data_IF_868560962258
#
_entry.id   IF_868560962258
#
_cell.length_a   1.000
_cell.length_b   1.000
_cell.length_c   1.000
_cell.angle_alpha   90.00
_cell.angle_beta   90.00
_cell.angle_gamma   90.00
#
_symmetry.space_group_name_H-M   'P 1'
#
loop_
_entity.id
_entity.type
_entity.pdbx_description
1 polymer ?
#
# COMPACT_ATOMS: atom_id res chain seq x y z
N UNK A 1 -21.44 -23.77 -23.42
CA UNK A 1 -21.70 -23.75 -24.79
C UNK A 1 -23.46 -23.33 -24.93
N UNK A 2 -23.97 -22.92 -24.24
CA UNK A 2 -25.05 -22.52 -24.56
C UNK A 2 -25.73 -21.40 -24.45
N UNK A 3 -24.67 -20.51 -24.26
CA UNK A 3 -24.63 -18.93 -24.52
C UNK A 3 -24.51 -18.09 -25.47
N UNK A 4 -24.05 -19.05 -27.12
CA UNK A 4 -23.31 -18.50 -27.72
C UNK A 4 -24.44 -18.78 -28.90
N UNK A 5 -25.22 -19.14 -28.87
CA UNK A 5 -26.74 -19.77 -29.87
C UNK A 5 -27.48 -18.68 -29.44
N UNK A 6 -27.80 -18.22 -28.72
CA UNK A 6 -28.62 -16.97 -28.40
C UNK A 6 -28.26 -15.61 -28.59
N UNK A 7 -27.49 -15.73 -28.61
CA UNK A 7 -26.66 -14.29 -29.11
C UNK A 7 -26.72 -14.14 -30.90
N UNK A 8 -26.26 -15.06 -31.16
CA UNK A 8 -26.35 -15.64 -32.55
C UNK A 8 -27.82 -15.82 -33.39
N UNK A 9 -29.02 -15.62 -32.86
CA UNK A 9 -30.28 -15.51 -33.11
C UNK A 9 -30.63 -13.88 -33.07
N UNK A 10 -30.35 -13.42 -31.72
CA UNK A 10 -30.52 -11.65 -31.42
C UNK A 10 -29.47 -11.16 -32.84
N UNK A 11 -28.33 -11.29 -32.95
CA UNK A 11 -27.94 -10.85 -34.05
C UNK A 11 -28.55 -10.75 -35.45
N UNK A 12 -29.11 -11.91 -36.11
CA UNK A 12 -29.67 -12.58 -37.41
C UNK A 12 -31.21 -11.42 -37.46
N UNK A 13 -31.98 -11.46 -36.02
CA UNK A 13 -32.72 -10.71 -36.27
C UNK A 13 -33.06 -9.30 -36.26
N UNK A 14 -31.80 -8.73 -35.88
CA UNK A 14 -31.47 -7.14 -35.87
C UNK A 14 -30.80 -6.92 -37.24
N UNK A 15 -30.57 -8.27 -38.08
CA UNK A 15 -29.95 -7.70 -39.34
C UNK A 15 -30.97 -8.02 -40.26
N UNK A 16 -31.85 -8.56 -39.62
CA UNK A 16 -33.42 -8.76 -40.75
C UNK A 16 -34.35 -7.76 -40.44
N UNK A 17 -34.29 -6.27 -39.37
CA UNK A 17 -34.91 -5.48 -39.03
C UNK A 17 -34.48 -4.44 -39.92
N UNK A 18 -32.50 -4.41 -40.24
CA UNK A 18 -32.35 -3.51 -40.93
C UNK A 18 -32.22 -3.37 -42.52
N UNK A 19 -32.70 -4.96 -42.98
CA UNK A 19 -32.56 -5.57 -44.08
C UNK A 19 -33.94 -4.74 -44.71
N UNK A 20 -35.04 -4.62 -44.11
CA UNK A 20 -36.42 -4.18 -44.55
C UNK A 20 -36.58 -2.97 -44.65
N UNK A 21 -35.47 -2.14 -44.21
CA UNK A 21 -35.63 -0.65 -44.17
C UNK A 21 -34.70 0.21 -45.52
N UNK A 22 -34.80 1.14 -46.11
CA UNK A 22 -33.79 1.10 -47.32
C UNK A 22 -32.71 2.04 -47.04
N UNK A 23 -31.96 1.73 -46.47
CA UNK A 23 -30.73 2.42 -46.01
C UNK A 23 -29.64 2.36 -46.40
N UNK A 24 -29.22 3.54 -47.41
CA UNK A 24 -28.64 4.10 -48.68
C UNK A 24 -27.00 3.54 -47.96
N UNK A 25 -26.10 2.74 -49.33
CA UNK A 25 -24.93 2.43 -48.98
C UNK A 25 -24.14 3.64 -48.20
N UNK A 26 -24.32 4.91 -47.92
CA UNK A 26 -23.85 5.85 -47.33
C UNK A 26 -24.45 6.25 -45.82
N UNK A 27 -25.68 5.69 -46.00
CA UNK A 27 -26.12 5.86 -44.36
C UNK A 27 -25.65 4.39 -44.05
N UNK A 28 -25.83 3.37 -44.12
CA UNK A 28 -24.89 2.14 -43.77
C UNK A 28 -23.65 2.46 -43.32
N UNK A 29 -22.80 3.15 -43.73
CA UNK A 29 -21.12 3.09 -43.77
C UNK A 29 -21.09 4.30 -42.65
N UNK A 30 -22.46 5.51 -42.15
CA UNK A 30 -22.28 6.33 -40.95
C UNK A 30 -22.41 5.93 -39.70
N UNK A 31 -23.66 4.45 -39.83
CA UNK A 31 -23.97 4.02 -38.54
C UNK A 31 -22.74 2.94 -38.39
N UNK A 32 -21.95 2.26 -39.36
CA UNK A 32 -20.96 1.28 -38.61
C UNK A 32 -19.87 2.38 -37.89
N UNK A 33 -19.91 3.12 -38.26
CA UNK A 33 -18.44 4.22 -38.13
C UNK A 33 -19.16 4.69 -37.09
N UNK A 34 -20.13 5.07 -36.39
CA UNK A 34 -20.80 5.34 -35.23
C UNK A 34 -20.50 4.49 -34.32
N UNK A 35 -21.15 3.22 -34.67
CA UNK A 35 -21.21 2.14 -33.57
C UNK A 35 -19.93 1.67 -33.10
N UNK A 36 -18.90 1.64 -34.17
CA UNK A 36 -17.37 1.39 -33.84
C UNK A 36 -17.19 2.59 -32.76
N UNK A 37 -17.00 3.91 -33.25
CA UNK A 37 -16.54 4.98 -32.28
C UNK A 37 -17.10 4.40 -30.80
N UNK A 38 -18.50 4.40 -30.55
CA UNK A 38 -19.94 4.05 -29.66
C UNK A 38 -18.96 2.79 -28.54
N UNK A 39 -18.75 1.77 -29.38
CA UNK A 39 -17.75 0.51 -28.89
C UNK A 39 -16.66 0.86 -28.10
N UNK A 40 -15.96 1.96 -28.85
CA UNK A 40 -14.39 1.72 -28.15
C UNK A 40 -14.61 2.76 -27.09
N UNK A 41 -15.46 4.04 -27.45
CA UNK A 41 -15.69 4.81 -26.25
C UNK A 41 -15.84 3.71 -24.66
N UNK A 42 -16.72 2.95 -25.01
CA UNK A 42 -17.39 1.60 -24.41
C UNK A 42 -15.88 0.89 -23.70
N UNK A 43 -14.73 0.76 -24.31
CA UNK A 43 -13.42 -0.03 -24.15
C UNK A 43 -12.66 0.89 -22.68
N UNK A 44 -12.55 1.96 -22.93
CA UNK A 44 -11.90 2.57 -22.65
C UNK A 44 -12.18 2.79 -20.96
N UNK A 45 -13.67 2.52 -20.63
CA UNK A 45 -14.03 3.02 -19.22
C UNK A 45 -13.99 1.86 -18.58
N UNK A 46 -13.35 0.83 -19.17
CA UNK A 46 -14.01 -0.89 -18.47
C UNK A 46 -12.30 -1.54 -17.86
N UNK A 47 -11.16 -0.26 -17.47
CA UNK A 47 -10.02 -1.25 -17.09
C UNK A 47 -9.49 -0.13 -15.95
N UNK A 48 -10.10 0.65 -15.17
CA UNK A 48 -9.25 1.27 -13.53
C UNK A 48 -9.25 0.00 -12.86
N UNK A 49 -8.34 -0.61 -12.91
CA UNK A 49 -8.01 -1.64 -11.67
C UNK A 49 -8.28 -1.17 -10.53
N UNK A 50 -9.10 -1.18 -9.61
CA UNK A 50 -9.18 -1.00 -8.36
C UNK A 50 -8.17 -0.77 -7.57
N UNK A 51 -7.80 0.22 -7.31
CA UNK A 51 -6.23 0.56 -6.43
C UNK A 51 -6.49 -0.29 -5.18
N UNK A 52 -5.70 -1.19 -5.33
CA UNK A 52 -5.53 -2.28 -3.68
C UNK A 52 -4.93 -1.18 -2.95
N UNK A 53 -6.04 -1.04 -1.69
CA UNK A 53 -5.90 -0.07 -0.38
C UNK A 53 -4.89 -0.81 0.60
N UNK A 54 -4.57 -0.44 1.58
CA UNK A 54 -4.16 -0.73 2.89
C UNK A 54 -5.23 -1.55 3.45
N UNK A 55 -5.20 -2.39 3.96
CA UNK A 55 -6.47 -3.34 4.89
C UNK A 55 -6.77 -2.40 5.75
N UNK A 56 -8.38 -1.65 6.08
CA UNK A 56 -9.25 -1.46 7.11
C UNK A 56 -8.75 -1.30 8.49
N UNK A 57 -8.01 -2.12 8.89
CA UNK A 57 -7.64 -2.69 10.30
C UNK A 57 -6.20 -1.71 10.52
N UNK A 58 -5.14 -1.92 9.03
CA UNK A 58 -4.16 -1.23 9.49
C UNK A 58 -4.40 0.25 9.08
N UNK A 59 -4.75 0.76 9.08
CA UNK A 59 -5.25 2.85 8.44
C UNK A 59 -5.99 2.50 9.95
N UNK A 60 -7.18 2.23 10.75
CA UNK A 60 -7.76 2.28 12.08
C UNK A 60 -6.85 2.09 12.73
N UNK A 61 -6.04 1.28 13.34
CA UNK A 61 -5.47 0.61 13.87
C UNK A 61 -4.19 2.10 14.76
N UNK A 62 -3.16 2.30 13.38
CA UNK A 62 -2.04 3.29 13.55
C UNK A 62 -2.66 4.49 13.69
N UNK A 63 -4.16 4.86 12.84
CA UNK A 63 -4.19 6.69 12.88
C UNK A 63 -4.13 7.19 14.15
N UNK A 64 -3.68 8.21 13.74
CA UNK A 64 -3.61 9.52 15.37
C UNK A 64 -1.59 9.52 15.89
N UNK A 65 -1.90 10.00 16.89
CA UNK A 65 -0.62 10.44 17.44
C UNK A 65 0.02 8.98 18.65
N UNK A 66 1.30 8.90 18.65
CA UNK A 66 1.94 8.14 19.52
C UNK A 66 2.51 8.81 19.91
N UNK A 67 3.38 8.11 20.94
CA UNK A 67 4.59 8.56 21.81
C UNK A 67 4.90 7.29 22.77
N UNK A 68 6.23 6.83 22.53
CA UNK A 68 7.40 5.85 23.01
C UNK A 68 8.61 6.34 23.77
N UNK A 69 8.38 4.95 24.41
CA UNK A 69 9.88 5.12 24.87
C UNK A 69 10.35 3.71 25.00
N UNK A 70 11.68 3.10 25.06
CA UNK A 70 12.71 2.45 24.68
C UNK A 70 14.15 2.04 25.17
N UNK A 71 14.66 0.90 24.27
CA UNK A 71 15.70 0.72 24.59
C UNK A 71 16.72 0.72 23.36
N UNK A 72 17.88 0.96 22.89
CA UNK A 72 18.88 0.15 22.21
C UNK A 72 19.21 -1.30 22.53
N UNK A 73 19.90 -1.80 21.74
CA UNK A 73 20.81 -3.30 22.21
C UNK A 73 21.59 -3.29 23.04
N UNK A 74 22.01 -1.96 23.39
CA UNK A 74 23.48 -1.28 24.64
C UNK A 74 22.60 -0.96 25.52
N UNK A 75 21.37 -1.01 25.72
CA UNK A 75 20.98 -0.54 27.22
C UNK A 75 20.67 0.79 27.44
N UNK A 76 20.74 1.96 26.23
CA UNK A 76 20.74 3.26 26.04
C UNK A 76 19.22 3.85 25.81
N UNK A 77 18.48 4.10 26.68
CA UNK A 77 17.17 4.62 26.41
C UNK A 77 17.04 5.53 25.45
N UNK A 78 15.93 5.07 24.47
CA UNK A 78 15.37 6.46 23.71
C UNK A 78 13.91 6.37 23.48
N UNK A 79 13.52 7.77 23.02
CA UNK A 79 12.38 7.83 22.78
C UNK A 79 11.56 8.63 21.63
N UNK A 80 10.16 8.97 20.88
CA UNK A 80 10.02 9.31 19.98
C UNK A 80 8.53 9.47 20.30
N UNK A 81 7.87 10.15 19.40
CA UNK A 81 7.00 10.80 18.96
C UNK A 81 6.43 10.31 17.59
N UNK A 82 5.45 10.04 17.21
CA UNK A 82 5.03 8.94 15.99
C UNK A 82 3.47 9.82 15.47
N UNK A 83 3.41 10.02 14.36
CA UNK A 83 2.13 10.38 13.82
C UNK A 83 1.84 9.15 11.92
N UNK A 84 0.60 8.79 12.42
CA UNK A 84 0.10 8.38 11.08
C UNK A 84 -1.41 8.95 10.74
N UNK A 85 -1.72 8.91 9.05
CA UNK A 85 -2.10 9.96 8.48
C UNK A 85 -3.05 8.96 7.23
N UNK A 86 -4.11 8.75 6.97
CA UNK A 86 -4.80 8.27 5.70
C UNK A 86 -4.31 9.42 4.75
N UNK A 87 -3.83 8.95 3.42
CA UNK A 87 -3.56 10.13 2.80
C UNK A 87 -3.74 9.47 0.96
N UNK A 88 -4.07 10.38 0.55
CA UNK A 88 -4.18 10.28 -1.09
C UNK A 88 -5.63 9.15 -1.43
N UNK A 89 -6.79 9.12 -0.72
CA UNK A 89 -7.75 8.88 -0.56
C UNK A 89 -7.60 7.51 0.00
N UNK A 90 -7.09 7.21 1.24
CA UNK A 90 -6.83 6.72 2.05
C UNK A 90 -5.99 5.04 1.31
N UNK A 91 -5.39 5.21 -0.05
CA UNK A 91 -4.66 4.55 -1.05
C UNK A 91 -2.89 4.41 -0.17
N UNK A 92 -2.71 5.49 0.62
CA UNK A 92 -1.46 5.35 1.07
C UNK A 92 -1.81 5.74 3.04
N UNK A 93 -0.65 5.36 3.57
CA UNK A 93 -0.90 5.85 5.23
C UNK A 93 0.49 6.46 5.08
N UNK A 94 0.36 7.95 5.27
CA UNK A 94 1.80 9.11 5.76
C UNK A 94 2.26 8.49 7.30
N UNK A 95 3.65 8.42 7.62
CA UNK A 95 3.68 8.14 9.00
C UNK A 95 4.82 8.85 9.33
N UNK A 96 5.29 9.67 10.40
CA UNK A 96 6.05 10.41 10.70
C UNK A 96 6.38 9.81 11.89
N UNK A 97 8.14 9.91 12.05
CA UNK A 97 9.08 9.49 13.15
C UNK A 97 9.74 10.59 13.48
N UNK A 98 9.55 11.01 15.19
CA UNK A 98 10.62 11.89 15.03
C UNK A 98 11.65 11.73 16.62
N UNK A 99 12.38 11.22 16.64
CA UNK A 99 12.95 10.84 18.26
C UNK A 99 12.95 12.18 19.43
N UNK A 100 13.21 12.46 20.34
CA UNK A 100 13.45 13.10 20.92
C UNK A 100 14.81 13.53 21.26
N UNK A 101 15.50 14.23 22.20
CA UNK A 101 16.66 14.36 22.70
C UNK A 101 16.90 13.58 23.76
N UNK A 102 18.23 12.64 23.61
CA UNK A 102 19.43 13.35 23.07
C UNK A 102 19.95 12.94 21.84
N UNK A 103 18.80 11.84 21.51
CA UNK A 103 18.47 11.53 19.80
C UNK A 103 17.79 12.60 19.00
N UNK A 104 18.17 12.59 17.66
CA UNK A 104 17.58 13.82 16.46
C UNK A 104 17.32 13.04 15.27
N UNK A 105 17.07 11.48 15.40
CA UNK A 105 16.92 11.13 14.07
C UNK A 105 15.00 11.66 13.40
N UNK A 106 14.94 11.56 12.13
CA UNK A 106 13.46 11.98 12.40
C UNK A 106 13.11 11.39 10.62
N UNK A 107 11.78 10.41 10.36
CA UNK A 107 11.64 10.32 9.11
C UNK A 107 10.39 9.75 8.79
N UNK A 108 10.15 10.66 7.61
CA UNK A 108 8.96 10.14 6.98
C UNK A 108 8.65 8.96 6.06
N UNK A 109 7.51 8.40 6.11
CA UNK A 109 7.46 7.41 5.76
C UNK A 109 6.34 7.23 4.83
N UNK A 110 5.71 6.55 3.86
CA UNK A 110 4.37 6.38 2.92
C UNK A 110 4.77 4.38 2.92
N UNK A 111 3.49 4.32 3.28
CA UNK A 111 2.57 3.12 3.47
C UNK A 111 1.62 2.67 2.40
N UNK A 112 1.60 1.42 1.93
CA UNK A 112 0.60 1.08 1.07
C UNK A 112 0.86 0.06 0.17
N UNK A 113 -0.16 -0.11 -0.58
CA UNK A 113 -0.05 -1.82 -1.42
C UNK A 113 0.48 -1.68 -2.72
N UNK A 114 1.53 -2.13 -3.24
CA UNK A 114 2.22 -2.47 -4.19
C UNK A 114 0.80 -2.57 -5.06
N UNK A 115 0.67 -2.23 -6.65
CA UNK A 115 -0.54 -2.82 -7.51
C UNK A 115 0.05 -3.41 -8.02
N UNK A 116 1.34 -3.72 -8.02
CA UNK A 116 2.11 -4.96 -9.32
C UNK A 116 1.94 -6.15 -8.31
N UNK A 117 2.82 -6.07 -7.44
CA UNK A 117 3.20 -7.10 -6.98
C UNK A 117 2.02 -7.65 -5.65
N UNK A 118 1.65 -6.54 -5.30
CA UNK A 118 0.11 -6.82 -4.39
C UNK A 118 0.86 -6.73 -2.99
N UNK A 119 1.96 -6.70 -2.69
CA UNK A 119 2.67 -6.74 -1.13
C UNK A 119 2.39 -5.55 -0.59
N UNK A 120 2.53 -5.26 0.46
CA UNK A 120 2.38 -4.64 1.42
C UNK A 120 3.81 -3.50 1.22
N UNK A 121 4.59 -2.12 0.97
CA UNK A 121 4.99 -1.23 1.37
C UNK A 121 5.53 -0.46 2.04
N UNK A 122 6.34 -0.05 2.13
CA UNK A 122 6.92 1.02 2.94
C UNK A 122 8.29 1.75 2.40
N UNK A 123 8.17 3.28 2.12
CA UNK A 123 9.12 3.74 1.50
C UNK A 123 9.41 4.75 2.46
N UNK A 124 11.02 4.71 2.93
CA UNK A 124 11.06 5.92 4.44
C UNK A 124 12.24 6.68 3.70
N UNK A 125 12.24 7.77 3.92
CA UNK A 125 13.27 8.95 4.01
C UNK A 125 13.69 9.55 5.12
N UNK A 126 15.03 9.73 5.57
CA UNK A 126 15.12 10.48 7.27
C UNK A 126 16.31 11.18 6.77
N UNK A 127 16.54 12.22 8.68
CA UNK A 127 16.82 13.09 8.24
C UNK A 127 18.63 13.05 8.14
N UNK A 128 18.80 11.35 7.45
CA UNK A 128 20.60 11.17 7.56
C UNK A 128 20.77 11.02 6.74
N UNK A 129 19.71 11.37 5.60
CA UNK A 129 20.23 11.52 4.03
C UNK A 129 19.22 10.17 3.17
N UNK A 130 19.02 9.10 3.98
CA UNK A 130 18.68 7.76 3.95
C UNK A 130 17.29 7.75 3.08
N UNK A 131 17.18 7.01 2.23
CA UNK A 131 15.96 6.48 1.56
C UNK A 131 15.99 4.91 0.95
N UNK A 132 15.01 4.31 1.50
CA UNK A 132 14.81 2.89 1.87
C UNK A 132 13.30 2.22 1.28
N UNK A 133 12.91 1.05 0.72
CA UNK A 133 12.01 0.33 0.21
C UNK A 133 11.87 -0.76 1.47
N UNK A 134 10.98 -1.05 1.90
CA UNK A 134 10.35 -2.19 2.50
C UNK A 134 9.57 -2.77 2.00
N UNK A 135 9.29 -4.44 1.92
CA UNK A 135 8.05 -4.89 1.70
C UNK A 135 7.55 -5.89 3.07
N UNK A 136 6.16 -6.37 2.53
CA UNK A 136 5.58 -7.58 3.71
C UNK A 136 4.07 -7.48 3.75
N UNK A 137 3.84 -9.19 3.97
CA UNK A 137 2.82 -9.40 3.99
C UNK A 137 1.58 -8.32 4.20
N UNK A 138 1.12 -7.57 4.61
CA UNK A 138 0.39 -6.72 5.23
C UNK A 138 0.16 -7.00 6.62
N UNK A 139 -0.34 -6.55 7.58
CA UNK A 139 -0.59 -6.32 9.11
C UNK A 139 -1.78 -7.46 9.18
N UNK A 140 -1.24 -8.65 9.92
CA UNK A 140 -2.21 -10.13 10.19
C UNK A 140 -1.69 -10.31 12.00
N UNK A 141 -2.76 -10.91 12.31
CA UNK A 141 -2.75 -11.41 13.76
C UNK A 141 -2.59 -9.87 14.72
N UNK A 142 -2.48 -8.79 14.55
CA UNK A 142 -1.92 -8.29 15.43
C UNK A 142 -0.26 -7.78 14.89
N UNK A 143 0.08 -8.09 14.18
CA UNK A 143 1.54 -7.66 13.73
C UNK A 143 1.97 -7.42 12.04
N UNK A 144 2.96 -6.45 12.19
CA UNK A 144 3.12 -6.14 10.60
C UNK A 144 4.96 -6.23 10.49
N UNK A 145 5.39 -7.27 9.54
CA UNK A 145 7.07 -7.34 9.77
C UNK A 145 7.12 -6.39 8.43
N UNK A 146 7.75 -5.54 8.18
CA UNK A 146 8.41 -4.86 6.82
C UNK A 146 9.88 -5.17 7.07
N UNK A 147 10.63 -5.69 5.54
CA UNK A 147 11.68 -6.46 4.95
C UNK A 147 12.51 -5.69 4.26
N UNK A 148 13.70 -5.31 4.73
CA UNK A 148 14.63 -4.99 2.91
C UNK A 148 16.00 -5.30 3.11
N UNK A 149 16.22 -5.61 2.13
CA UNK A 149 17.77 -5.82 2.15
C UNK A 149 18.31 -5.12 0.98
N UNK A 150 19.57 -4.61 1.71
CA UNK A 150 20.54 -3.37 0.58
C UNK A 150 22.10 -3.58 0.74
N UNK A 151 22.58 -3.25 0.24
CA UNK A 151 24.27 -3.36 -0.11
C UNK A 151 24.56 -2.60 1.41
N UNK A 152 25.83 -2.96 2.27
CA UNK A 152 26.22 -2.53 2.97
C UNK A 152 27.00 -1.39 2.83
N UNK A 153 27.35 -0.43 3.27
CA UNK A 153 28.36 0.77 3.01
C UNK A 153 30.13 -0.14 2.87
N UNK A 154 29.83 -1.02 4.19
CA UNK A 154 31.63 -2.03 4.17
C UNK A 154 31.91 -3.11 3.56
N UNK A 155 30.51 -2.92 2.26
CA UNK A 155 30.26 -4.18 1.48
C UNK A 155 29.59 -5.58 1.87
N UNK A 156 29.28 -6.27 1.19
CA UNK A 156 27.76 -7.36 1.21
C UNK A 156 26.79 -6.91 1.06
N UNK A 157 25.66 -8.03 1.73
CA UNK A 157 24.65 -7.54 2.03
C UNK A 157 24.26 -7.17 3.52
N UNK A 158 22.83 -6.55 3.64
CA UNK A 158 22.69 -6.08 5.24
C UNK A 158 21.12 -6.22 4.74
N UNK A 159 20.14 -7.04 6.04
CA UNK A 159 18.93 -7.26 6.06
C UNK A 159 18.37 -6.05 6.73
N UNK A 160 17.06 -5.96 6.82
CA UNK A 160 16.53 -4.57 7.85
C UNK A 160 15.55 -5.16 7.78
N UNK A 161 14.84 -5.14 9.20
CA UNK A 161 13.33 -5.59 9.87
C UNK A 161 13.07 -4.45 10.85
N UNK A 162 11.51 -4.41 10.21
CA UNK A 162 10.80 -3.16 10.93
C UNK A 162 9.48 -4.16 11.87
N UNK A 163 9.30 -4.72 12.68
CA UNK A 163 9.03 -5.25 13.36
C UNK A 163 7.40 -4.57 14.22
N UNK A 164 6.57 -4.75 13.75
CA UNK A 164 5.32 -3.71 14.40
C UNK A 164 4.26 -4.50 15.22
N UNK A 165 3.70 -4.70 16.45
CA UNK A 165 3.47 -5.99 17.28
C UNK A 165 2.29 -4.99 18.31
N UNK A 166 1.26 -5.30 17.97
CA UNK A 166 0.47 -4.98 18.64
C UNK A 166 0.08 -5.63 20.18
N UNK A 167 0.36 -4.41 21.13
CA UNK A 167 -0.34 -4.98 22.46
C UNK A 167 -1.33 -4.43 23.18
N UNK A 168 -2.24 -3.70 22.75
CA UNK A 168 -3.36 -3.27 23.40
C UNK A 168 -4.04 -2.61 22.25
N UNK A 169 -5.04 -2.39 22.69
CA UNK A 169 -5.64 -1.39 21.15
C UNK A 169 -5.35 -0.04 21.50
N UNK A 170 -4.43 0.35 22.24
CA UNK A 170 -3.78 2.00 22.30
C UNK A 170 -2.71 1.72 22.88
N UNK A 171 -2.10 0.55 22.29
CA UNK A 171 -0.55 0.09 22.55
C UNK A 171 0.01 -0.48 22.03
N UNK A 172 1.88 -0.20 20.74
CA UNK A 172 2.07 -1.30 20.38
C UNK A 172 3.71 -1.39 20.39
N UNK A 173 4.56 -2.28 19.75
CA UNK A 173 5.70 -2.07 19.90
C UNK A 173 6.00 -2.04 18.46
N UNK A 174 7.34 -1.67 18.60
CA UNK A 174 8.42 -1.36 17.26
C UNK A 174 9.32 -1.73 17.52
N UNK A 175 10.14 -3.03 16.60
CA UNK A 175 11.81 -3.32 17.13
C UNK A 175 12.24 -3.22 15.69
N UNK A 176 13.62 -2.34 15.70
CA UNK A 176 14.28 -2.71 14.42
C UNK A 176 15.67 -4.00 14.78
N UNK A 177 15.31 -4.46 13.47
CA UNK A 177 16.55 -5.90 13.46
C UNK A 177 17.42 -5.67 12.58
N UNK A 178 18.45 -6.23 12.73
CA UNK A 178 19.54 -6.48 11.46
C UNK A 178 20.15 -7.52 11.60
N UNK A 179 20.11 -7.80 10.06
CA UNK A 179 20.93 -9.08 10.11
C UNK A 179 22.11 -9.45 8.66
N UNK A 180 23.02 -10.23 9.13
CA UNK A 180 24.19 -9.90 7.78
C UNK A 180 23.93 -11.66 6.78
N UNK A 181 23.21 -12.05 6.96
CA UNK A 181 23.23 -13.69 6.31
C UNK A 181 21.38 -13.55 5.87
N UNK A 182 20.44 -12.96 6.63
CA UNK A 182 18.78 -12.95 6.51
C UNK A 182 18.14 -14.08 7.45
N UNK A 183 19.05 -14.41 8.21
CA UNK A 183 18.95 -15.86 8.93
C UNK A 183 18.96 -15.32 10.28
N UNK A 184 19.85 -14.48 11.12
CA UNK A 184 20.31 -14.48 12.21
C UNK A 184 20.18 -13.04 12.84
N UNK A 185 19.58 -13.01 13.41
CA UNK A 185 18.78 -11.27 13.44
C UNK A 185 19.09 -11.03 14.57
N UNK A 186 19.63 -9.59 14.59
CA UNK A 186 19.85 -9.00 15.73
C UNK A 186 19.45 -7.74 16.00
N UNK A 187 18.15 -7.61 17.45
CA UNK A 187 18.00 -6.15 18.04
C UNK A 187 18.92 -4.90 17.19
N UNK A 188 18.70 -4.02 17.61
CA UNK A 188 19.42 -2.69 17.17
C UNK A 188 18.53 -1.51 18.55
N UNK A 189 17.32 -1.93 18.35
CA UNK A 189 16.50 -1.01 19.37
C UNK A 189 15.19 -1.70 19.53
N UNK A 190 14.47 -1.02 20.21
CA UNK A 190 13.05 -1.04 19.96
C UNK A 190 12.30 -0.08 21.45
N UNK A 191 11.11 0.39 20.92
CA UNK A 191 9.99 1.23 21.41
C UNK A 191 8.71 1.08 21.70
N UNK A 192 8.03 1.00 22.97
CA UNK A 192 6.64 0.74 23.02
C UNK A 192 6.30 1.94 23.03
N UNK A 193 4.72 2.03 22.18
CA UNK A 193 4.03 3.58 21.72
C UNK A 193 2.63 3.06 22.09
N UNK A 194 2.81 4.04 23.41
CA UNK A 194 1.28 4.88 23.37
C UNK A 194 0.18 5.97 22.59
N UNK A 195 -0.84 5.63 22.58
CA UNK A 195 -1.58 6.48 22.20
C UNK A 195 -1.93 7.67 22.63
N UNK A 196 -1.64 8.78 22.32
CA UNK A 196 -1.39 10.29 23.00
C UNK A 196 -3.07 10.44 22.96
N UNK A 197 -2.95 11.06 24.78
CA UNK A 197 -4.10 11.49 24.82
C UNK A 197 -4.53 12.46 24.15
N UNK A 198 -5.84 12.98 23.61
CA UNK A 198 -6.97 13.60 22.88
C UNK A 198 -6.52 13.74 21.70
N UNK A 199 -6.57 12.27 21.05
CA UNK A 199 -6.71 12.72 19.33
C UNK A 199 -7.30 10.82 18.94
N UNK A 200 -8.34 10.67 19.65
CA UNK A 200 -9.64 9.86 19.16
C UNK A 200 -10.34 10.45 18.43
N UNK A 201 -10.31 10.36 17.15
CA UNK A 201 -11.45 11.00 15.75
C UNK A 201 -12.46 10.24 16.07
#
# INVERSE_FOLDING_TARGET
MLFLESYYTQLKQILNIFAAQYISPKTMKKVMLTAALVLGALQLQAQQRPVKKPSKEVLEYFAGSWSGEGEFASGKPISADLSFKASLDSSWIEYEHIDRAPNSYKATSWWGTDQQTGEFVAYIFDSLGGSRKFTGDGWRNGKLVLTNQQEHPQGGTMWQHFIYERLSEDSFKMTFELSKDGVNWRMVDYLVFDRAKGNRI
#
